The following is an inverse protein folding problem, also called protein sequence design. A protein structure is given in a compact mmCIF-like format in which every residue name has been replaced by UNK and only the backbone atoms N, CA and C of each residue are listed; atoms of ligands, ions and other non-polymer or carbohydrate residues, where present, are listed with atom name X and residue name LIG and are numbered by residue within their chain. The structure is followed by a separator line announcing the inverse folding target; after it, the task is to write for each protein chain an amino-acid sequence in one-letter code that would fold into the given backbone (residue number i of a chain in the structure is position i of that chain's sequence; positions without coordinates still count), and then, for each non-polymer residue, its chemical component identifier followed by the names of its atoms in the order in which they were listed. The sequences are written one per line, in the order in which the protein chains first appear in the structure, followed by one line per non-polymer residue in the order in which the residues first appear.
data_IF_476634785532
#
_entry.id   IF_476634785532
#
_cell.length_a   1.000
_cell.length_b   1.000
_cell.length_c   1.000
_cell.angle_alpha   90.00
_cell.angle_beta   90.00
_cell.angle_gamma   90.00
#
_symmetry.space_group_name_H-M   'P 1'
#
loop_
_entity.id
_entity.type
_entity.pdbx_description
1 polymer ?
#
# COMPACT_ATOMS: atom_id res chain seq x y z
N UNK A 1 1.03 -6.98 1.59
CA UNK A 1 0.82 -6.05 1.47
C UNK A 1 -0.70 -5.44 0.94
N UNK A 2 -1.76 -4.53 1.87
CA UNK A 2 -2.91 -4.48 2.48
C UNK A 2 -3.64 -3.51 1.46
N UNK A 3 -4.41 -3.58 0.51
CA UNK A 3 -5.43 -2.24 0.07
C UNK A 3 -6.44 -2.61 -0.58
N UNK A 4 -7.16 -1.36 -1.29
CA UNK A 4 -8.54 -1.47 -2.00
C UNK A 4 -8.46 -2.51 -3.40
N UNK A 5 -9.30 -3.56 -3.69
CA UNK A 5 -9.03 -3.66 -4.40
C UNK A 5 -8.97 -3.50 -6.08
N UNK A 6 -9.48 -1.98 -6.85
CA UNK A 6 -9.21 -1.42 -7.41
C UNK A 6 -7.76 -1.28 -7.96
N UNK A 7 -6.89 -1.14 -6.59
CA UNK A 7 -5.97 -0.01 -6.69
C UNK A 7 -5.01 -1.75 -7.05
N UNK A 8 -5.26 -2.89 -6.59
CA UNK A 8 -4.51 -4.37 -6.82
C UNK A 8 -4.90 -4.90 -8.22
N UNK A 9 -6.06 -4.11 -9.17
CA UNK A 9 -6.20 -4.50 -10.11
C UNK A 9 -5.18 -4.02 -10.78
N UNK A 10 -5.08 -2.29 -10.50
CA UNK A 10 -4.10 -1.68 -11.57
C UNK A 10 -2.73 -2.05 -11.22
N UNK A 11 -2.18 -2.25 -10.30
CA UNK A 11 -1.16 -2.66 -10.21
C UNK A 11 -0.77 -4.03 -11.06
N UNK A 12 -1.99 -5.22 -10.98
CA UNK A 12 -1.55 -6.12 -11.74
C UNK A 12 -1.67 -5.72 -13.13
N UNK A 13 -2.21 -4.92 -13.62
CA UNK A 13 -2.07 -4.64 -15.20
C UNK A 13 -0.77 -4.12 -15.45
N UNK A 14 0.04 -4.05 -14.52
CA UNK A 14 1.10 -3.36 -15.03
C UNK A 14 2.54 -4.22 -14.58
N UNK A 15 2.65 -4.90 -13.26
CA UNK A 15 3.04 -5.29 -12.83
C UNK A 15 3.31 -7.11 -13.18
N UNK A 16 1.78 -7.56 -13.47
CA UNK A 16 1.70 -8.93 -13.64
C UNK A 16 0.86 -9.13 -11.93
N UNK A 17 0.64 -10.43 -12.11
CA UNK A 17 -0.26 -11.03 -10.55
C UNK A 17 0.99 -11.03 -9.60
N UNK A 18 1.04 -10.49 -8.49
CA UNK A 18 1.03 -10.44 -7.12
C UNK A 18 1.04 -11.31 -6.12
N UNK A 19 1.51 -12.17 -5.81
CA UNK A 19 1.22 -13.27 -4.86
C UNK A 19 1.16 -12.33 -2.93
N UNK A 20 2.48 -11.74 -3.10
CA UNK A 20 2.33 -10.82 -1.89
C UNK A 20 1.38 -9.95 -1.77
N UNK A 21 0.43 -9.81 -3.05
CA UNK A 21 -0.36 -8.30 -2.32
C UNK A 21 -1.82 -9.30 -2.33
N UNK A 22 -2.60 -8.41 -1.14
CA UNK A 22 -3.70 -8.63 -0.75
C UNK A 22 -4.69 -7.22 -0.64
N UNK A 23 -5.98 -7.65 -0.95
CA UNK A 23 -6.49 -6.13 -1.34
C UNK A 23 -7.76 -6.90 -0.40
N UNK A 24 -7.95 -5.75 0.40
CA UNK A 24 -9.53 -5.72 1.23
C UNK A 24 -10.26 -4.20 0.58
N UNK A 25 -11.79 -4.17 0.32
CA UNK A 25 -12.43 -3.19 0.40
C UNK A 25 -13.47 -3.32 2.12
N UNK A 26 -13.08 -2.28 2.78
CA UNK A 26 -14.08 -1.92 3.98
C UNK A 26 -15.31 -2.02 3.38
N UNK A 27 -15.75 -1.83 4.07
CA UNK A 27 -17.78 -1.57 4.76
C UNK A 27 -18.14 -1.97 3.33
N UNK A 28 -17.65 -3.28 2.89
CA UNK A 28 -18.74 -3.39 1.49
C UNK A 28 -19.58 -4.37 1.82
N UNK A 29 -19.92 -4.70 3.31
CA UNK A 29 -21.44 -5.41 3.72
C UNK A 29 -21.59 -4.41 4.87
N UNK A 30 -22.75 -5.20 5.86
CA UNK A 30 -23.01 -4.16 6.81
C UNK A 30 -22.26 -5.07 8.14
N UNK A 31 -22.10 -6.33 7.77
CA UNK A 31 -20.99 -7.08 9.01
C UNK A 31 -20.11 -7.36 8.57
N UNK A 32 -19.20 -6.34 7.79
CA UNK A 32 -17.66 -6.39 7.65
C UNK A 32 -17.33 -5.89 8.82
N UNK A 33 -16.06 -6.27 9.72
CA UNK A 33 -15.74 -6.11 10.71
C UNK A 33 -14.02 -6.04 10.35
N UNK A 34 -13.49 -4.68 10.46
CA UNK A 34 -12.53 -4.07 9.96
C UNK A 34 -10.94 -4.90 10.40
N UNK A 35 -11.22 -4.76 11.97
CA UNK A 35 -10.44 -5.38 12.87
C UNK A 35 -10.02 -6.78 12.94
N UNK A 36 -11.40 -7.47 12.76
CA UNK A 36 -11.25 -8.97 12.42
C UNK A 36 -10.71 -9.62 11.54
N UNK A 37 -11.05 -9.13 10.06
CA UNK A 37 -10.74 -9.05 8.87
C UNK A 37 -8.95 -8.59 9.03
N UNK A 38 -8.41 -7.46 9.01
CA UNK A 38 -7.14 -7.39 9.22
C UNK A 38 -6.30 -8.28 10.13
N UNK A 39 -6.79 -8.92 11.41
CA UNK A 39 -6.40 -9.89 12.01
C UNK A 39 -6.32 -11.14 11.32
N UNK A 40 -6.98 -11.54 10.68
CA UNK A 40 -7.30 -12.74 10.08
C UNK A 40 -5.84 -12.90 8.93
N UNK A 41 -5.70 -11.71 8.16
CA UNK A 41 -5.31 -11.11 6.87
C UNK A 41 -3.53 -11.36 7.47
N UNK A 42 -3.77 -10.63 8.58
CA UNK A 42 -2.12 -10.39 9.13
C UNK A 42 -1.64 -12.27 9.69
N UNK A 43 -2.44 -12.92 9.53
CA UNK A 43 -1.93 -14.49 10.42
C UNK A 43 -2.08 -15.07 9.42
N UNK A 44 -2.31 -14.81 8.53
CA UNK A 44 -1.80 -15.86 6.82
C UNK A 44 -0.45 -14.83 6.52
N UNK A 45 -0.14 -13.92 6.73
CA UNK A 45 0.94 -13.23 6.56
C UNK A 45 2.34 -13.88 7.21
N UNK A 46 3.22 -14.39 6.39
CA UNK A 46 4.40 -15.00 7.32
C UNK A 46 5.97 -14.27 7.18
N UNK A 47 6.13 -13.68 8.62
CA UNK A 47 6.79 -12.65 8.95
C UNK A 47 6.50 -11.14 9.15
N UNK A 48 6.90 -10.55 7.79
CA UNK A 48 6.99 -8.70 8.05
C UNK A 48 6.16 -8.46 6.84
N UNK A 49 4.57 -7.72 7.58
CA UNK A 49 3.84 -6.96 6.57
C UNK A 49 3.68 -5.99 6.95
N UNK A 50 3.38 -4.73 5.29
CA UNK A 50 3.16 -3.63 5.53
C UNK A 50 1.41 -3.52 4.99
N UNK A 51 0.43 -2.76 6.02
CA UNK A 51 -0.17 -2.08 5.64
C UNK A 51 -0.73 -1.19 4.51
N UNK A 52 -1.42 -0.89 3.97
CA UNK A 52 -1.29 0.29 3.04
C UNK A 52 -2.84 0.98 3.04
N UNK A 53 -3.20 2.03 3.79
CA UNK A 53 -4.44 2.56 3.80
C UNK A 53 -4.15 4.00 2.81
N UNK A 54 -5.93 4.30 2.27
CA UNK A 54 -6.05 5.35 1.40
C UNK A 54 -6.27 6.92 2.00
N UNK A 55 -6.59 6.88 3.28
CA UNK A 55 -7.31 8.29 4.26
C UNK A 55 -6.32 7.90 5.50
N UNK A 56 -5.38 8.91 6.12
CA UNK A 56 -5.20 9.15 7.33
C UNK A 56 -6.72 9.94 8.46
N UNK A 57 -6.58 8.83 9.13
CA UNK A 57 -7.46 9.46 10.04
C UNK A 57 -9.12 8.36 9.83
N UNK A 58 -9.04 8.02 8.98
CA UNK A 58 -10.21 6.81 8.60
C UNK A 58 -10.20 5.97 9.55
N UNK A 59 -12.13 5.40 9.21
CA UNK A 59 -11.81 4.24 10.51
C UNK A 59 -11.25 3.54 9.95
N UNK A 60 -11.10 2.67 8.60
CA UNK A 60 -9.93 1.63 8.57
C UNK A 60 -8.42 2.19 8.79
N UNK A 61 -7.57 3.12 8.76
CA UNK A 61 -6.46 3.69 9.13
C UNK A 61 -6.37 3.64 10.96
N UNK A 62 -7.59 3.80 11.68
CA UNK A 62 -7.51 3.76 12.93
C UNK A 62 -7.43 2.44 13.59
N UNK A 63 -8.09 1.01 12.98
CA UNK A 63 -7.67 -0.06 13.07
C UNK A 63 -6.84 -0.83 12.29
N UNK A 64 -5.97 -0.37 11.72
CA UNK A 64 -5.11 -0.76 11.34
C UNK A 64 -3.63 0.09 11.82
N UNK A 65 -3.52 1.05 12.29
CA UNK A 65 -2.59 1.57 13.61
C UNK A 65 -2.50 0.76 15.00
N UNK A 66 -3.41 0.14 15.18
CA UNK A 66 -3.27 -0.65 16.00
C UNK A 66 -2.66 -2.35 16.29
N UNK A 67 -2.59 -2.08 15.05
CA UNK A 67 -1.66 -3.47 14.31
C UNK A 67 0.02 -3.05 14.19
N UNK A 68 0.37 -2.09 14.36
CA UNK A 68 1.26 -1.23 13.89
C UNK A 68 2.57 -1.49 15.36
N UNK A 69 1.88 -1.91 16.45
CA UNK A 69 2.30 -2.44 17.42
C UNK A 69 3.39 -3.54 17.42
N UNK A 70 2.90 -4.64 16.54
CA UNK A 70 3.27 -5.78 16.40
C UNK A 70 4.48 -5.54 15.91
N UNK A 71 5.23 -6.15 16.13
CA UNK A 71 6.54 -6.64 15.46
C UNK A 71 6.72 -6.79 14.06
N UNK A 72 7.26 -6.63 13.33
CA UNK A 72 7.30 -6.76 11.57
C UNK A 72 5.81 -6.18 11.10
N UNK A 73 5.03 -5.48 11.36
CA UNK A 73 4.09 -4.60 10.80
C UNK A 73 4.12 -3.83 11.26
N UNK A 74 4.09 -2.78 9.88
CA UNK A 74 4.40 -1.22 9.48
C UNK A 74 2.48 -0.98 8.84
N UNK A 75 2.50 0.57 8.99
CA UNK A 75 1.01 0.95 8.64
C UNK A 75 1.57 2.10 7.65
N UNK A 76 0.87 2.36 6.22
CA UNK A 76 1.21 3.29 5.76
C UNK A 76 0.16 3.86 4.81
N UNK A 77 -0.11 5.14 5.45
CA UNK A 77 -1.42 5.80 4.43
C UNK A 77 -1.28 7.06 3.74
N UNK A 78 -2.05 7.35 3.09
CA UNK A 78 -1.98 7.54 1.96
C UNK A 78 -1.32 7.34 0.43
N UNK A 79 -2.33 5.89 0.37
CA UNK A 79 -2.00 5.05 -0.87
C UNK A 79 -2.25 5.44 -2.45
N UNK A 80 -0.81 5.29 -2.94
CA UNK A 80 -0.99 5.87 -4.43
C UNK A 80 -0.43 4.77 -5.13
N UNK A 81 -0.55 4.46 -6.34
CA UNK A 81 0.56 3.57 -7.31
C UNK A 81 2.07 3.36 -7.42
N UNK A 82 2.57 4.63 -7.07
CA UNK A 82 4.01 4.11 -7.14
C UNK A 82 4.71 4.05 -5.97
N UNK A 83 4.10 4.12 -4.82
CA UNK A 83 4.17 3.88 -3.61
C UNK A 83 3.67 1.78 -3.26
N UNK A 84 2.79 1.67 -4.30
CA UNK A 84 3.12 0.25 -4.01
C UNK A 84 3.62 -0.58 -4.95
N UNK A 85 3.77 0.03 -5.91
CA UNK A 85 5.04 -0.62 -6.82
C UNK A 85 5.80 -0.65 -6.35
N UNK A 86 6.60 0.85 -5.61
CA UNK A 86 7.82 0.30 -5.00
C UNK A 86 8.21 -0.99 -3.65
N UNK A 87 7.19 -0.68 -2.90
CA UNK A 87 7.26 -1.68 -2.21
C UNK A 87 7.56 -3.01 -2.63
N UNK A 88 6.66 -3.72 -3.60
CA UNK A 88 6.43 -4.57 -4.26
C UNK A 88 7.92 -5.31 -5.05
N UNK A 89 8.16 -4.26 -5.97
CA UNK A 89 10.14 -3.83 -6.35
C UNK A 89 10.82 -4.31 -5.81
N UNK A 90 11.16 -3.18 -4.54
CA UNK A 90 12.20 -3.23 -3.82
C UNK A 90 11.92 -3.96 -2.64
N UNK A 91 11.44 -5.34 -2.34
CA UNK A 91 11.35 -6.34 -1.66
C UNK A 91 12.23 -7.17 -0.53
N UNK A 92 13.55 -6.84 -1.81
CA UNK A 92 15.23 -6.81 -0.72
C UNK A 92 15.45 -6.66 0.52
N UNK A 93 14.95 -5.08 0.53
CA UNK A 93 15.11 -4.19 1.28
C UNK A 93 14.60 -4.63 2.86
N UNK A 94 15.51 -3.92 3.64
CA UNK A 94 14.94 -4.33 4.98
C UNK A 94 13.55 -3.34 5.17
N UNK A 95 12.91 -4.04 6.13
CA UNK A 95 11.48 -3.01 6.64
C UNK A 95 11.52 -1.87 6.51
N UNK A 96 12.41 -1.24 7.58
CA UNK A 96 12.11 0.49 7.78
C UNK A 96 12.59 0.83 6.31
N UNK A 97 13.47 0.03 6.01
CA UNK A 97 13.79 0.89 4.63
C UNK A 97 13.14 1.07 3.42
N UNK A 98 12.74 -0.09 3.58
CA UNK A 98 11.62 -0.27 2.22
C UNK A 98 10.50 0.77 2.51
N UNK A 99 9.89 1.06 3.63
CA UNK A 99 8.75 2.21 4.04
C UNK A 99 9.29 3.20 3.67
N UNK A 100 10.65 3.79 4.26
CA UNK A 100 11.28 5.12 3.78
C UNK A 100 10.91 5.25 2.42
N UNK A 101 12.03 4.60 1.47
CA UNK A 101 12.00 4.05 0.33
C UNK A 101 10.80 4.68 -0.58
N UNK A 102 9.59 3.42 -0.47
CA UNK A 102 8.31 3.95 -1.21
C UNK A 102 7.55 5.12 -0.40
N UNK A 103 7.81 5.77 0.83
CA UNK A 103 7.11 6.70 1.18
C UNK A 103 7.87 7.92 0.38
N UNK A 104 9.27 8.15 -0.35
CA UNK A 104 10.19 8.95 -0.59
C UNK A 104 9.69 9.21 -2.18
N UNK A 105 9.14 7.71 -2.72
CA UNK A 105 9.33 8.16 -4.01
C UNK A 105 7.72 8.34 -4.32
N UNK A 106 6.95 7.77 -3.49
CA UNK A 106 5.39 8.06 -4.02
C UNK A 106 5.09 9.34 -3.38
N UNK A 107 5.99 10.07 -3.00
CA UNK A 107 5.37 11.51 -2.66
C UNK A 107 6.34 12.40 -3.53
N UNK A 108 7.59 11.86 -3.98
CA UNK A 108 8.06 12.74 -5.48
C UNK A 108 7.16 12.06 -6.65
N UNK A 109 6.51 11.29 -6.75
CA UNK A 109 5.35 10.95 -8.22
C UNK A 109 4.52 12.13 -8.16
N UNK A 110 3.99 12.70 -7.18
CA UNK A 110 2.87 13.43 -7.05
C UNK A 110 3.12 15.29 -7.38
N UNK A 111 3.15 15.27 -8.45
CA UNK A 111 3.89 16.37 -9.56
C UNK A 111 2.83 17.04 -10.39
N UNK A 112 2.73 18.46 -10.90
CA UNK A 112 2.40 18.78 -11.83
C UNK A 112 2.75 18.91 -12.77
N UNK A 113 2.83 18.29 -14.33
CA UNK A 113 3.68 18.18 -15.20
C UNK A 113 3.58 19.66 -15.80
N UNK A 114 4.80 19.95 -16.78
CA UNK A 114 4.42 21.17 -17.71
C UNK A 114 4.51 20.77 -18.77
N UNK A 115 3.93 21.09 -19.98
CA UNK A 115 4.37 21.14 -21.13
C UNK A 115 5.19 21.58 -21.75
N UNK A 116 6.25 20.86 -22.46
CA UNK A 116 7.39 21.23 -22.84
C UNK A 116 7.45 21.02 -24.88
N UNK A 117 8.02 22.46 -25.49
CA UNK A 117 7.85 21.70 -26.64
C UNK A 117 8.57 20.92 -26.94
N UNK A 118 8.31 20.49 -28.21
CA UNK A 118 8.85 19.26 -28.91
C UNK A 118 10.28 19.33 -29.04
N UNK A 119 10.35 20.62 -29.78
CA UNK A 119 12.03 20.57 -29.72
C UNK A 119 12.78 20.00 -29.29
N UNK A 120 12.19 19.85 -27.63
CA UNK A 120 13.45 19.56 -26.61
C UNK A 120 13.37 18.13 -26.36
N UNK A 121 12.78 17.58 -26.94
CA UNK A 121 12.79 16.29 -26.59
C UNK A 121 13.23 15.57 -27.00
N UNK A 122 12.67 15.17 -26.86
CA UNK A 122 12.93 13.89 -26.86
C UNK A 122 13.76 12.99 -27.37
#
# INVERSE_FOLDING_TARGET
MLFRSGMKNTVEMILGEQEALKAFDAYTTPECNVHDTLEAMLRQADGECVIVTDVLGGSVNKEAVVFAAQPGVRVITGMNLTLVATLLTEEELPLDELVRTGIAEAQASIQQPEFVSKEEDF
#
